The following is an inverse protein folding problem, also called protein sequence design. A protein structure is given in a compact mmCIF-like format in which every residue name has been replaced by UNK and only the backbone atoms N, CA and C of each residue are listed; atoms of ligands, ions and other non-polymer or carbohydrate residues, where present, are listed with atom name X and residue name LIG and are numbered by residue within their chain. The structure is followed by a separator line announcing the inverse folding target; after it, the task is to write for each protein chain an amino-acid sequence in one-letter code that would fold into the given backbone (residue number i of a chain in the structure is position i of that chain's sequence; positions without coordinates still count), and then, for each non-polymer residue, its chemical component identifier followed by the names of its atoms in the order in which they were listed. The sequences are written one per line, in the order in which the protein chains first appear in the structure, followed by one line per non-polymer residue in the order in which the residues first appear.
data_IF_767178607924
#
_entry.id   IF_767178607924
#
_cell.length_a   1.000
_cell.length_b   1.000
_cell.length_c   1.000
_cell.angle_alpha   90.00
_cell.angle_beta   90.00
_cell.angle_gamma   90.00
#
_symmetry.space_group_name_H-M   'P 1'
#
loop_
_entity.id
_entity.type
_entity.pdbx_description
1 polymer ?
#
# COMPACT_ATOMS: atom_id res chain seq x y z
N UNK A 1 -6.26 -22.75 20.06
CA UNK A 1 -6.00 -21.82 20.90
C UNK A 1 -7.36 -20.48 20.36
N UNK A 2 -8.93 -20.72 20.63
CA UNK A 2 -9.97 -20.51 19.78
C UNK A 2 -9.74 -19.24 20.74
N UNK A 3 -9.52 -18.13 19.44
CA UNK A 3 -9.48 -16.65 19.68
C UNK A 3 -11.00 -15.67 19.82
N UNK A 4 -11.85 -16.62 21.03
CA UNK A 4 -12.95 -16.07 21.18
C UNK A 4 -12.77 -14.74 22.00
N UNK A 5 -12.81 -13.57 21.34
CA UNK A 5 -12.85 -12.28 21.21
C UNK A 5 -14.19 -11.52 22.44
N UNK A 6 -15.38 -12.79 22.38
CA UNK A 6 -16.64 -12.55 22.91
C UNK A 6 -17.31 -11.97 21.30
N UNK A 7 -18.66 -11.92 21.90
CA UNK A 7 -19.68 -11.28 20.60
C UNK A 7 -19.04 -10.09 19.71
N UNK A 8 -18.28 -9.54 20.12
CA UNK A 8 -17.31 -8.64 19.26
C UNK A 8 -16.23 -8.40 18.50
N UNK A 9 -15.37 -9.18 18.95
CA UNK A 9 -14.14 -10.39 18.57
C UNK A 9 -13.98 -10.16 17.27
N UNK A 10 -14.80 -10.94 16.48
CA UNK A 10 -14.76 -10.54 14.72
C UNK A 10 -14.91 -9.47 14.41
N UNK A 11 -15.68 -8.48 14.78
CA UNK A 11 -16.05 -7.15 14.12
C UNK A 11 -14.61 -6.39 14.69
N UNK A 12 -13.89 -6.51 15.48
CA UNK A 12 -12.67 -5.96 16.06
C UNK A 12 -11.39 -6.19 14.64
N UNK A 13 -11.72 -7.87 14.88
CA UNK A 13 -10.58 -8.28 13.59
C UNK A 13 -10.93 -7.77 12.23
N UNK A 14 -11.89 -7.81 12.13
CA UNK A 14 -12.40 -7.45 10.82
C UNK A 14 -12.14 -5.92 10.12
N UNK A 15 -12.44 -5.12 11.29
CA UNK A 15 -11.65 -3.86 10.99
C UNK A 15 -10.58 -3.24 10.72
N UNK A 16 -9.48 -3.90 11.46
CA UNK A 16 -8.27 -4.07 11.25
C UNK A 16 -7.66 -4.59 10.77
N UNK A 17 -8.23 -5.99 10.24
CA UNK A 17 -8.38 -6.41 8.57
C UNK A 17 -8.16 -5.81 7.99
N UNK A 18 -9.38 -4.93 7.80
CA UNK A 18 -9.79 -4.22 6.90
C UNK A 18 -8.66 -2.01 6.24
N UNK A 19 -8.80 -2.12 7.77
CA UNK A 19 -7.42 -0.61 7.44
C UNK A 19 -6.36 -1.21 7.04
N UNK A 20 -5.97 -2.65 7.41
CA UNK A 20 -4.64 -2.84 6.83
C UNK A 20 -4.68 -3.29 5.17
N UNK A 21 -5.58 -3.77 4.55
CA UNK A 21 -6.01 -3.97 3.19
C UNK A 21 -5.47 -2.62 2.75
N UNK A 22 -6.90 -1.79 3.37
CA UNK A 22 -6.37 0.22 2.96
C UNK A 22 -5.37 0.20 2.99
N UNK A 23 -4.64 0.14 3.79
CA UNK A 23 -2.55 1.04 4.22
C UNK A 23 -2.22 -0.14 3.00
N UNK A 24 -2.42 -1.10 3.08
CA UNK A 24 -1.45 -1.77 1.97
C UNK A 24 -1.26 -1.23 0.40
N UNK A 25 -2.98 -1.02 -0.08
CA UNK A 25 -3.77 -0.80 -1.28
C UNK A 25 -2.97 0.39 -1.51
N UNK A 26 -2.72 1.60 -0.78
CA UNK A 26 -2.07 2.99 -0.52
C UNK A 26 -1.00 3.04 -0.78
N UNK A 27 -0.06 2.07 0.27
CA UNK A 27 1.39 2.22 0.24
C UNK A 27 1.98 1.07 -1.47
N UNK A 28 1.09 -0.15 -1.62
CA UNK A 28 1.34 -0.57 -3.10
C UNK A 28 0.98 0.68 -4.17
N UNK A 29 0.01 1.74 -4.13
CA UNK A 29 -0.25 2.51 -5.42
C UNK A 29 0.65 4.26 -5.27
N UNK A 30 1.00 4.16 -4.18
CA UNK A 30 2.58 4.94 -4.04
C UNK A 30 3.72 4.58 -4.19
N UNK A 31 3.97 3.17 -4.10
CA UNK A 31 5.55 2.81 -4.56
C UNK A 31 4.95 2.46 -6.39
N UNK A 32 3.93 2.02 -7.10
CA UNK A 32 3.95 1.92 -8.18
C UNK A 32 4.00 3.25 -8.86
N UNK A 33 3.74 4.50 -8.33
CA UNK A 33 3.50 5.65 -8.61
C UNK A 33 4.98 6.48 -8.81
N UNK A 34 6.21 6.04 -8.14
CA UNK A 34 7.27 6.52 -7.73
C UNK A 34 8.16 5.42 -8.34
N UNK A 35 7.73 4.33 -9.11
CA UNK A 35 8.51 4.08 -10.45
C UNK A 35 8.30 4.27 -11.72
N UNK A 36 7.20 4.69 -11.85
CA UNK A 36 6.45 5.23 -13.27
C UNK A 36 7.28 6.88 -13.24
N UNK A 37 7.05 7.56 -11.98
CA UNK A 37 7.93 8.80 -11.95
C UNK A 37 9.22 8.93 -11.98
N UNK A 38 10.26 7.70 -11.63
CA UNK A 38 11.70 7.54 -11.70
C UNK A 38 11.89 7.43 -13.05
N UNK A 39 10.84 6.26 -13.85
CA UNK A 39 11.02 5.88 -15.16
C UNK A 39 11.08 7.73 -15.95
N UNK A 40 10.17 8.09 -15.68
CA UNK A 40 10.45 9.33 -16.42
C UNK A 40 11.55 10.06 -16.72
N UNK A 41 11.36 10.31 -14.78
CA UNK A 41 12.72 11.21 -14.46
C UNK A 41 14.25 10.86 -15.02
N UNK A 42 14.58 9.08 -15.19
CA UNK A 42 15.53 8.59 -15.86
C UNK A 42 15.86 9.01 -17.26
N UNK A 43 14.42 9.15 -18.51
CA UNK A 43 14.28 9.09 -19.43
C UNK A 43 14.74 11.00 -19.95
N UNK A 44 13.82 11.73 -19.34
CA UNK A 44 14.67 12.96 -18.97
C UNK A 44 16.05 13.45 -19.08
N UNK A 45 16.77 12.83 -17.60
CA UNK A 45 18.08 12.54 -17.28
C UNK A 45 19.01 12.26 -18.66
N UNK A 46 18.53 11.06 -19.68
CA UNK A 46 19.29 10.76 -20.74
C UNK A 46 19.23 11.70 -22.04
N UNK A 47 18.20 13.04 -21.93
CA UNK A 47 17.81 13.35 -22.93
C UNK A 47 18.37 14.48 -22.69
N UNK A 48 18.66 15.29 -21.62
CA UNK A 48 19.22 16.68 -21.26
C UNK A 48 20.94 16.18 -21.12
N UNK A 49 21.59 14.98 -20.72
CA UNK A 49 22.54 14.48 -21.21
C UNK A 49 23.67 14.80 -22.71
N UNK A 50 22.78 14.84 -23.49
CA UNK A 50 22.85 14.94 -24.71
C UNK A 50 22.84 15.85 -25.51
#
# INVERSE_FOLDING_TARGET
MSLDLGSHGGFILASYAFTALVMAGLVLNAVRDRRTQRRALSQLQAEDRR
#
